data_IF_885516949046
#
_entry.id   IF_885516949046
#
_cell.length_a   1.000
_cell.length_b   1.000
_cell.length_c   1.000
_cell.angle_alpha   90.00
_cell.angle_beta   90.00
_cell.angle_gamma   90.00
#
_symmetry.space_group_name_H-M   'P 1'
#
loop_
_entity.id
_entity.type
_entity.pdbx_description
1 polymer ?
#
# COMPACT_ATOMS: atom_id res chain seq x y z
N UNK A 1 51.65 38.13 -91.90
CA UNK A 1 50.51 37.06 -92.07
C UNK A 1 51.34 35.42 -91.59
N UNK A 2 50.81 35.16 -90.40
CA UNK A 2 50.33 34.88 -88.98
C UNK A 2 50.95 34.86 -88.32
N UNK A 3 50.72 35.25 -86.70
CA UNK A 3 50.32 34.37 -85.68
C UNK A 3 51.58 33.24 -85.18
N UNK A 4 52.57 33.38 -84.35
CA UNK A 4 52.53 32.09 -83.48
C UNK A 4 51.89 32.63 -82.08
N UNK A 5 50.61 31.92 -82.12
CA UNK A 5 50.09 31.80 -80.28
C UNK A 5 51.21 30.86 -79.96
N UNK A 6 51.60 31.16 -78.82
CA UNK A 6 51.98 30.61 -78.06
C UNK A 6 50.84 29.77 -77.37
N UNK A 7 50.36 29.23 -77.74
CA UNK A 7 48.97 28.05 -76.68
C UNK A 7 49.46 28.53 -75.14
N UNK A 8 49.47 29.00 -74.64
CA UNK A 8 49.57 28.91 -72.62
C UNK A 8 48.90 27.72 -72.37
N UNK A 9 49.36 26.32 -72.57
CA UNK A 9 49.09 25.23 -71.85
C UNK A 9 48.39 25.46 -70.54
N UNK A 10 47.05 26.22 -70.12
CA UNK A 10 46.84 26.59 -68.74
C UNK A 10 46.49 24.91 -67.99
N UNK A 11 47.71 24.65 -67.55
CA UNK A 11 47.42 23.31 -67.02
C UNK A 11 47.79 23.55 -65.35
N UNK A 12 46.66 23.45 -65.08
CA UNK A 12 46.32 23.62 -63.51
C UNK A 12 46.88 22.73 -62.82
N UNK A 13 47.88 23.00 -61.51
CA UNK A 13 48.94 22.74 -60.54
C UNK A 13 47.92 21.58 -60.56
N UNK A 14 48.54 20.34 -60.53
CA UNK A 14 47.64 18.74 -59.91
C UNK A 14 47.40 18.90 -58.58
N UNK A 15 48.32 19.66 -57.70
CA UNK A 15 48.21 19.72 -56.90
C UNK A 15 47.05 20.80 -56.00
N UNK A 16 46.47 21.82 -56.83
CA UNK A 16 45.34 22.24 -56.76
C UNK A 16 43.93 21.99 -57.09
N UNK A 17 44.37 20.93 -57.83
CA UNK A 17 43.20 19.58 -58.66
C UNK A 17 43.12 18.77 -57.47
N UNK A 18 43.94 18.27 -56.54
CA UNK A 18 43.48 17.39 -55.48
C UNK A 18 43.22 18.37 -54.05
N UNK A 19 43.63 19.65 -53.69
CA UNK A 19 42.47 20.09 -53.03
C UNK A 19 41.50 20.67 -53.35
N UNK A 20 41.25 20.59 -54.51
CA UNK A 20 39.68 20.96 -54.79
C UNK A 20 38.85 20.03 -54.56
N UNK A 21 39.05 18.83 -55.14
CA UNK A 21 38.33 17.34 -54.78
C UNK A 21 38.30 17.15 -53.46
N UNK A 22 39.07 17.38 -52.31
CA UNK A 22 39.22 17.38 -50.88
C UNK A 22 38.21 18.88 -50.39
N UNK A 23 38.07 20.18 -51.12
CA UNK A 23 36.98 21.07 -50.78
C UNK A 23 35.91 20.43 -51.25
N UNK A 24 35.74 19.88 -52.43
CA UNK A 24 34.36 19.28 -52.76
C UNK A 24 33.69 17.83 -51.97
N UNK A 25 34.42 17.26 -51.73
CA UNK A 25 34.14 16.48 -50.65
C UNK A 25 33.77 16.76 -48.76
N UNK A 26 34.69 17.93 -48.55
CA UNK A 26 34.20 18.00 -47.28
C UNK A 26 32.69 18.98 -47.66
N UNK A 27 33.29 19.70 -48.88
CA UNK A 27 31.43 20.46 -48.59
C UNK A 27 30.11 19.23 -49.05
N UNK A 28 30.32 18.11 -49.38
CA UNK A 28 29.40 17.48 -49.48
C UNK A 28 29.18 16.53 -47.90
N UNK A 29 30.62 16.24 -47.19
CA UNK A 29 30.53 15.73 -46.04
C UNK A 29 29.63 16.47 -44.88
N UNK A 30 29.91 17.95 -45.07
CA UNK A 30 29.35 19.43 -44.19
C UNK A 30 27.30 19.16 -44.63
N UNK A 31 27.23 19.14 -45.73
CA UNK A 31 25.76 18.70 -46.33
C UNK A 31 25.05 17.43 -45.60
N UNK A 32 25.79 16.65 -45.62
CA UNK A 32 24.95 15.38 -45.35
C UNK A 32 25.29 15.29 -44.04
N UNK A 33 26.04 15.94 -43.13
CA UNK A 33 25.91 15.69 -41.55
C UNK A 33 24.59 17.05 -41.40
N UNK A 34 24.81 18.18 -41.60
CA UNK A 34 23.55 18.84 -41.44
C UNK A 34 21.99 18.57 -41.86
N UNK A 35 22.15 17.70 -42.53
CA UNK A 35 21.04 16.88 -42.54
C UNK A 35 20.36 16.06 -41.88
N UNK A 36 21.54 15.20 -41.51
CA UNK A 36 21.64 14.23 -40.47
C UNK A 36 21.29 14.92 -39.23
N UNK A 37 21.96 15.96 -38.84
CA UNK A 37 21.63 16.79 -37.74
C UNK A 37 20.58 17.36 -37.51
N UNK A 38 19.51 17.70 -38.90
CA UNK A 38 18.20 18.61 -38.47
C UNK A 38 17.41 17.26 -38.57
N UNK A 39 17.31 16.30 -39.11
CA UNK A 39 16.99 14.94 -38.40
C UNK A 39 17.07 14.51 -37.34
N UNK A 40 17.93 14.53 -36.76
CA UNK A 40 18.18 13.93 -35.29
C UNK A 40 17.20 15.05 -34.36
N UNK A 41 17.58 16.43 -34.61
CA UNK A 41 17.21 17.43 -33.68
C UNK A 41 15.26 17.20 -34.21
N UNK A 42 14.77 16.81 -35.43
CA UNK A 42 13.53 17.15 -35.78
C UNK A 42 13.14 15.82 -34.82
N UNK A 43 13.65 14.55 -34.66
CA UNK A 43 13.05 13.45 -34.02
C UNK A 43 13.06 13.29 -32.65
N UNK A 44 14.11 14.24 -31.85
CA UNK A 44 14.29 14.46 -30.81
C UNK A 44 13.16 15.31 -30.07
N UNK A 45 12.77 16.24 -30.95
CA UNK A 45 11.60 17.48 -30.82
C UNK A 45 10.29 16.51 -30.46
N UNK A 46 10.14 15.54 -31.69
CA UNK A 46 8.74 14.93 -31.62
C UNK A 46 8.44 14.14 -30.33
N UNK A 47 9.81 13.34 -30.31
CA UNK A 47 10.39 12.27 -29.08
C UNK A 47 10.03 12.88 -27.48
N UNK A 48 10.54 14.01 -27.51
CA UNK A 48 9.93 15.29 -26.36
C UNK A 48 8.91 15.65 -26.30
N UNK A 49 8.13 16.02 -27.32
CA UNK A 49 6.93 16.16 -27.13
C UNK A 49 5.99 14.89 -26.92
N UNK A 50 6.27 13.76 -27.45
CA UNK A 50 5.41 12.61 -27.31
C UNK A 50 5.33 12.41 -25.85
N UNK A 51 6.70 12.15 -25.07
CA UNK A 51 6.94 11.68 -23.65
C UNK A 51 6.36 12.92 -22.73
N UNK A 52 6.40 14.23 -23.19
CA UNK A 52 5.81 15.28 -22.34
C UNK A 52 4.35 14.84 -22.53
N UNK A 53 3.88 14.52 -23.47
CA UNK A 53 1.93 14.45 -23.45
C UNK A 53 1.87 13.05 -23.10
N UNK A 54 2.57 12.22 -22.53
CA UNK A 54 2.83 11.17 -22.02
C UNK A 54 2.34 11.35 -20.79
N UNK A 55 3.57 11.82 -20.02
CA UNK A 55 3.78 12.63 -18.05
C UNK A 55 2.82 12.86 -18.32
N UNK A 56 2.06 14.11 -19.07
CA UNK A 56 0.75 15.12 -18.88
C UNK A 56 -0.73 14.42 -18.36
N UNK A 57 -0.62 12.90 -19.52
CA UNK A 57 -1.53 12.45 -19.75
C UNK A 57 -1.85 11.44 -18.12
N UNK A 58 -0.52 11.09 -17.44
CA UNK A 58 -0.58 10.19 -16.35
C UNK A 58 -0.56 10.50 -15.32
N UNK A 59 -0.07 12.23 -15.37
CA UNK A 59 -0.18 13.12 -14.45
C UNK A 59 -2.33 13.30 -13.93
N UNK A 60 -2.54 13.64 -15.28
CA UNK A 60 -4.08 13.89 -15.36
C UNK A 60 -5.01 12.78 -14.96
N UNK A 61 -4.20 11.55 -15.21
CA UNK A 61 -4.99 10.17 -14.82
C UNK A 61 -4.79 9.92 -13.34
N UNK A 62 -3.62 10.18 -12.69
CA UNK A 62 -3.38 9.49 -11.07
C UNK A 62 -3.99 10.78 -10.27
N UNK A 63 -3.39 12.21 -10.91
CA UNK A 63 -4.34 13.50 -10.30
C UNK A 63 -4.23 13.73 -8.76
N UNK A 64 -5.26 13.88 -8.15
CA UNK A 64 -4.79 13.39 -6.63
C UNK A 64 -5.81 12.25 -5.53
N UNK A 65 -5.94 11.01 -7.00
CA UNK A 65 -6.17 9.87 -6.59
C UNK A 65 -6.22 8.80 -5.56
N UNK A 66 -4.66 9.32 -4.91
CA UNK A 66 -3.88 8.51 -3.78
C UNK A 66 -4.48 9.52 -2.59
N UNK A 67 -4.44 10.96 -2.54
CA UNK A 67 -4.79 11.60 -1.46
C UNK A 67 -6.65 11.18 -1.18
N UNK A 68 -7.01 11.37 -2.42
CA UNK A 68 -8.82 11.01 -1.99
C UNK A 68 -9.05 9.78 -1.68
N UNK A 69 -7.84 8.78 -1.94
CA UNK A 69 -8.17 7.09 -1.27
C UNK A 69 -7.46 7.48 0.12
N UNK A 70 -6.87 7.89 0.54
CA UNK A 70 -6.38 7.67 2.01
C UNK A 70 -7.20 7.97 2.96
N UNK A 71 -8.47 8.72 2.95
CA UNK A 71 -9.55 8.37 3.94
C UNK A 71 -9.99 6.83 4.62
N UNK A 72 -10.06 6.09 3.23
CA UNK A 72 -10.63 4.66 2.82
C UNK A 72 -9.72 3.69 4.06
N UNK A 73 -8.23 4.46 3.26
CA UNK A 73 -6.88 3.16 4.08
C UNK A 73 -6.29 3.45 5.40
N UNK A 74 -7.12 4.63 5.68
CA UNK A 74 -7.08 5.19 6.99
C UNK A 74 -7.86 3.99 7.97
N UNK A 75 -9.26 4.37 7.36
CA UNK A 75 -10.47 3.76 8.22
C UNK A 75 -9.88 2.60 8.35
N UNK A 76 -9.34 1.87 6.98
CA UNK A 76 -9.32 0.33 7.11
C UNK A 76 -8.38 -0.35 8.10
N UNK A 77 -7.13 0.65 8.35
CA UNK A 77 -6.08 0.49 9.40
C UNK A 77 -6.93 0.16 10.87
N UNK A 78 -8.07 1.45 11.01
CA UNK A 78 -8.29 1.42 12.33
C UNK A 78 -9.42 0.29 12.53
N UNK A 79 -10.39 -0.29 11.57
CA UNK A 79 -10.49 -1.51 11.28
C UNK A 79 -10.29 -2.71 11.40
N UNK A 80 -8.93 -2.73 10.72
CA UNK A 80 -7.92 -3.70 11.46
C UNK A 80 -7.55 -3.69 12.89
N UNK A 81 -7.20 -2.68 13.19
CA UNK A 81 -6.90 -2.41 15.14
C UNK A 81 -8.23 -2.48 15.74
N UNK A 82 -9.16 -2.37 15.44
CA UNK A 82 -10.21 -2.28 15.94
C UNK A 82 -10.91 -4.40 16.18
N UNK A 83 -10.28 -4.89 15.40
CA UNK A 83 -10.58 -6.27 14.87
C UNK A 83 -9.75 -7.31 15.87
N UNK A 84 -8.43 -6.54 15.80
CA UNK A 84 -7.39 -6.80 16.74
C UNK A 84 -8.32 -6.93 17.76
N UNK A 85 -8.18 -6.06 18.81
CA UNK A 85 -8.37 -5.35 20.21
C UNK A 85 -9.95 -6.36 20.56
N UNK A 86 -10.81 -6.19 19.71
CA UNK A 86 -12.05 -7.09 19.82
C UNK A 86 -11.38 -8.82 19.99
N UNK A 87 -11.07 -8.89 19.63
CA UNK A 87 -9.96 -10.94 18.88
C UNK A 87 -9.20 -10.91 20.54
N UNK A 88 -8.82 -10.10 21.24
CA UNK A 88 -7.62 -9.94 22.27
C UNK A 88 -9.02 -9.90 23.61
N UNK A 89 -10.06 -9.37 23.18
CA UNK A 89 -11.29 -9.01 24.38
C UNK A 89 -11.90 -10.59 24.74
N UNK A 90 -11.94 -10.99 23.14
CA UNK A 90 -12.52 -12.24 23.04
C UNK A 90 -12.19 -13.67 23.62
N UNK A 91 -10.56 -13.50 23.24
CA UNK A 91 -9.65 -14.47 24.42
C UNK A 91 -9.95 -14.15 25.84
N UNK A 92 -9.62 -12.99 26.31
CA UNK A 92 -10.14 -13.13 27.97
C UNK A 92 -11.03 -12.79 28.11
N UNK A 93 -12.63 -13.00 27.22
CA UNK A 93 -13.79 -13.60 27.96
C UNK A 93 -13.73 -15.20 27.68
N UNK A 94 -13.10 -15.53 27.15
CA UNK A 94 -13.56 -17.13 26.65
C UNK A 94 -12.81 -17.86 28.23
N UNK A 95 -11.43 -16.73 28.35
CA UNK A 95 -10.67 -17.51 29.59
C UNK A 95 -11.36 -17.30 31.05
N UNK A 96 -12.12 -16.44 31.33
CA UNK A 96 -12.76 -16.21 32.27
C UNK A 96 -14.12 -17.01 32.10
N UNK A 97 -14.85 -17.24 30.93
CA UNK A 97 -15.72 -18.20 31.27
C UNK A 97 -15.02 -19.82 31.07
N UNK A 98 -14.03 -20.00 30.95
CA UNK A 98 -13.51 -21.18 31.06
C UNK A 98 -13.03 -21.22 32.86
N UNK A 99 -12.60 -20.23 33.68
CA UNK A 99 -12.22 -19.90 34.95
C UNK A 99 -13.30 -20.00 35.81
N UNK A 100 -14.70 -19.41 35.28
CA UNK A 100 -16.22 -19.62 35.75
C UNK A 100 -16.72 -21.05 36.30
N UNK A 101 -16.32 -21.60 34.70
CA UNK A 101 -16.79 -23.33 34.92
C UNK A 101 -16.07 -23.89 35.64
N UNK A 102 -15.10 -23.71 35.12
CA UNK A 102 -13.81 -24.65 36.25
C UNK A 102 -14.05 -24.17 38.11
N UNK A 103 -14.17 -23.23 38.58
CA UNK A 103 -14.86 -22.52 40.16
C UNK A 103 -16.38 -23.26 40.49
N UNK A 104 -16.90 -23.15 39.53
CA UNK A 104 -18.69 -23.89 39.62
C UNK A 104 -18.05 -25.57 39.57
N UNK A 105 -17.16 -25.70 39.12
CA UNK A 105 -17.32 -27.62 38.88
C UNK A 105 -16.07 -27.98 40.46
N UNK A 106 -15.51 -27.22 41.10
CA UNK A 106 -14.78 -26.93 42.43
C UNK A 106 -16.04 -26.91 43.83
N UNK A 107 -16.80 -26.25 43.34
CA UNK A 107 -18.51 -25.89 44.33
C UNK A 107 -19.06 -27.51 44.44
N UNK A 108 -19.33 -27.60 43.23
CA UNK A 108 -20.00 -28.96 42.75
C UNK A 108 -19.17 -30.32 43.46
N UNK A 109 -18.16 -30.43 43.25
CA UNK A 109 -17.08 -31.80 44.11
C UNK A 109 -17.23 -31.47 45.26
N UNK A 110 -16.86 -30.06 45.62
CA UNK A 110 -17.11 -30.13 47.33
C UNK A 110 -18.65 -30.25 47.68
N UNK A 111 -19.29 -29.74 47.11
CA UNK A 111 -20.41 -30.61 47.89
C UNK A 111 -21.39 -32.05 47.77
N UNK A 112 -20.36 -32.82 46.74
CA UNK A 112 -20.66 -34.10 46.96
C UNK A 112 -19.46 -35.05 47.63
N UNK A 113 -18.42 -34.46 48.68
CA UNK A 113 -17.67 -35.02 49.13
C UNK A 113 -18.20 -34.78 50.61
N UNK A 114 -18.65 -33.77 50.81
CA UNK A 114 -20.22 -33.56 52.04
C UNK A 114 -20.87 -34.66 51.99
N UNK A 115 -21.03 -35.44 51.38
CA UNK A 115 -21.63 -37.22 51.57
C UNK A 115 -22.62 -37.25 52.56
N UNK A 116 -23.56 -36.55 53.06
CA UNK A 116 -24.35 -36.66 54.05
C UNK A 116 -23.67 -36.74 55.51
N UNK A 117 -22.21 -35.79 55.57
CA UNK A 117 -21.48 -35.74 56.56
C UNK A 117 -21.89 -34.45 57.62
N UNK A 118 -21.93 -34.60 58.47
CA UNK A 118 -22.01 -33.48 59.77
C UNK A 118 -21.16 -32.40 59.12
N UNK A 119 -21.55 -30.64 58.88
CA UNK A 119 -20.52 -30.11 59.09
C UNK A 119 -19.99 -29.31 59.67
N UNK A 120 -18.45 -29.84 59.85
CA UNK A 120 -17.80 -29.25 60.42
C UNK A 120 -17.18 -28.02 59.90
N UNK A 121 -16.06 -27.13 61.00
CA UNK A 121 -16.02 -25.82 60.84
C UNK A 121 -15.15 -25.48 59.58
N UNK A 122 -14.02 -26.48 59.03
CA UNK A 122 -13.17 -26.71 58.41
C UNK A 122 -13.77 -26.91 56.90
N UNK A 123 -14.74 -27.62 57.22
CA UNK A 123 -15.96 -27.82 55.87
C UNK A 123 -16.75 -26.95 55.39
N UNK A 124 -17.38 -26.03 56.31
CA UNK A 124 -17.79 -24.39 55.86
C UNK A 124 -17.34 -23.90 55.38
N UNK A 125 -15.32 -23.60 56.38
CA UNK A 125 -14.80 -22.66 55.91
C UNK A 125 -14.03 -22.77 54.16
N UNK A 126 -13.83 -23.83 53.82
CA UNK A 126 -13.68 -24.49 52.53
C UNK A 126 -14.78 -24.36 51.39
N UNK A 127 -15.68 -24.34 51.91
CA UNK A 127 -17.30 -24.26 50.80
C UNK A 127 -17.57 -22.79 50.63
N UNK A 128 -17.01 -21.72 51.62
CA UNK A 128 -17.16 -20.75 51.87
C UNK A 128 -16.16 -19.85 50.91
N UNK A 129 -15.12 -20.51 50.82
CA UNK A 129 -13.76 -20.10 49.73
C UNK A 129 -14.03 -20.56 48.22
N UNK A 130 -14.69 -21.53 48.49
CA UNK A 130 -14.96 -22.35 46.71
C UNK A 130 -16.24 -21.08 46.26
N UNK A 131 -17.37 -21.01 47.13
CA UNK A 131 -18.42 -20.24 46.51
C UNK A 131 -18.00 -18.71 46.81
N UNK A 132 -16.91 -18.08 47.33
CA UNK A 132 -16.33 -16.87 46.92
C UNK A 132 -15.97 -16.76 45.83
N UNK A 133 -14.68 -17.94 45.07
CA UNK A 133 -14.46 -18.18 44.09
C UNK A 133 -15.34 -17.98 42.98
N UNK A 134 -16.37 -18.28 43.12
CA UNK A 134 -17.30 -18.55 41.79
C UNK A 134 -17.65 -17.40 41.81
N UNK A 135 -18.17 -16.45 42.77
CA UNK A 135 -18.60 -14.83 42.73
C UNK A 135 -17.49 -14.01 42.31
N UNK A 136 -16.41 -14.49 42.31
CA UNK A 136 -15.37 -13.47 41.94
C UNK A 136 -14.95 -13.81 40.43
N UNK A 137 -15.11 -14.94 40.05
CA UNK A 137 -14.99 -15.55 38.28
C UNK A 137 -16.08 -15.26 37.55
N UNK A 138 -17.42 -15.06 38.46
CA UNK A 138 -18.26 -14.68 37.35
C UNK A 138 -18.50 -12.96 37.50
N UNK A 139 -17.88 -12.28 38.30
CA UNK A 139 -17.84 -10.55 38.16
C UNK A 139 -16.69 -10.93 37.16
N UNK A 140 -15.27 -11.12 37.05
CA UNK A 140 -14.30 -11.45 35.59
C UNK A 140 -15.14 -11.49 34.62
N UNK A 141 -16.21 -12.13 34.72
CA UNK A 141 -16.76 -13.34 33.36
C UNK A 141 -17.50 -11.82 32.90
N UNK A 142 -18.13 -11.30 33.59
CA UNK A 142 -19.21 -10.00 33.28
C UNK A 142 -18.59 -9.33 32.97
N UNK A 143 -17.50 -8.80 33.58
CA UNK A 143 -16.47 -7.53 33.18
C UNK A 143 -15.75 -7.66 31.61
N UNK A 144 -15.19 -8.96 31.50
CA UNK A 144 -14.80 -9.26 30.40
C UNK A 144 -15.47 -9.48 29.47
N UNK A 145 -16.85 -9.78 29.43
CA UNK A 145 -17.81 -9.89 28.64
C UNK A 145 -18.33 -8.57 28.02
N UNK A 146 -18.96 -7.52 29.13
CA UNK A 146 -18.65 -6.35 28.39
C UNK A 146 -18.00 -5.40 27.54
N UNK A 147 -16.65 -5.92 27.99
CA UNK A 147 -15.16 -5.62 27.43
C UNK A 147 -15.40 -5.56 25.74
N UNK A 148 -15.78 -6.94 25.70
CA UNK A 148 -15.60 -7.78 24.18
C UNK A 148 -17.04 -7.76 23.69
N UNK A 149 -17.89 -6.92 24.28
CA UNK A 149 -19.16 -6.72 23.88
C UNK A 149 -18.95 -5.20 23.10
N UNK A 150 -18.12 -4.37 24.27
CA UNK A 150 -17.66 -2.90 23.71
C UNK A 150 -16.48 -3.37 22.33
N UNK A 151 -15.28 -3.61 22.30
CA UNK A 151 -14.57 -3.78 21.15
C UNK A 151 -15.34 -4.25 20.20
N UNK A 152 -16.35 -4.95 19.90
CA UNK A 152 -17.39 -5.84 18.90
C UNK A 152 -17.68 -4.71 17.96
N UNK A 153 -18.73 -3.91 19.13
CA UNK A 153 -19.40 -2.23 18.45
C UNK A 153 -18.66 -1.67 18.29
N UNK A 154 -17.33 -1.29 18.73
CA UNK A 154 -16.42 -0.32 17.81
C UNK A 154 -15.84 -0.64 16.78
N UNK A 155 -15.49 -2.18 16.45
CA UNK A 155 -15.18 -2.83 15.34
C UNK A 155 -16.05 -3.04 13.86
N UNK A 156 -17.29 -3.39 14.78
CA UNK A 156 -18.08 -2.73 13.96
C UNK A 156 -18.44 -1.55 13.04
N UNK A 157 -17.95 -0.70 13.71
CA UNK A 157 -18.77 1.08 13.27
C UNK A 157 -17.57 1.59 12.26
N UNK A 158 -16.08 0.79 12.79
CA UNK A 158 -15.25 1.10 12.10
C UNK A 158 -15.05 0.53 10.72
N UNK A 159 -16.22 -1.03 10.71
CA UNK A 159 -16.22 -1.89 9.67
C UNK A 159 -17.33 -0.88 8.40
N UNK A 160 -18.36 -0.45 9.41
CA UNK A 160 -19.59 0.05 8.49
C UNK A 160 -18.82 1.35 8.18
N UNK A 161 -17.97 2.09 8.31
CA UNK A 161 -17.13 3.21 7.95
C UNK A 161 -16.36 2.98 6.36
N UNK A 162 -15.56 1.72 6.80
CA UNK A 162 -14.49 1.38 5.29
C UNK A 162 -15.57 0.92 4.33
N UNK A 163 -17.03 0.29 4.62
CA UNK A 163 -17.39 0.01 3.86
C UNK A 163 -18.58 1.20 2.86
N UNK A 164 -18.75 2.20 3.48
CA UNK A 164 -19.36 3.83 3.23
C UNK A 164 -18.21 4.64 2.13
N UNK A 165 -17.07 4.04 2.63
CA UNK A 165 -15.82 4.88 2.32
C UNK A 165 -15.25 4.36 0.65
N UNK A 166 -15.89 2.90 1.19
CA UNK A 166 -15.13 1.68 -0.32
C UNK A 166 -16.62 2.14 -1.54
N UNK A 167 -17.64 2.04 -1.18
CA UNK A 167 -18.59 2.76 -1.87
C UNK A 167 -18.63 4.06 -2.55
N UNK A 168 -18.17 5.19 -1.35
CA UNK A 168 -18.04 6.32 -2.12
C UNK A 168 -16.78 6.91 -3.24
N UNK A 169 -15.82 5.85 -2.30
CA UNK A 169 -14.14 6.25 -3.14
C UNK A 169 -14.36 5.26 -4.13
N UNK A 170 -15.03 4.52 -4.47
CA UNK A 170 -14.48 3.04 -5.84
C UNK A 170 -13.56 3.91 -6.58
N UNK A 171 -13.78 4.82 -7.45
CA UNK A 171 -13.06 4.73 -8.21
C UNK A 171 -11.49 5.65 -8.44
N UNK A 172 -11.55 6.23 -6.80
CA UNK A 172 -10.62 6.59 -6.57
C UNK A 172 -9.14 5.30 -6.01
N UNK A 173 -9.72 4.56 -5.32
CA UNK A 173 -9.38 3.94 -4.98
C UNK A 173 -8.93 2.76 -5.61
N UNK A 174 -9.71 2.39 -6.85
CA UNK A 174 -9.36 1.34 -7.86
C UNK A 174 -8.05 2.34 -8.65
N UNK A 175 -7.96 3.69 -8.77
CA UNK A 175 -6.92 3.94 -9.43
C UNK A 175 -5.66 4.23 -9.03
N UNK A 176 -6.01 4.90 -7.29
CA UNK A 176 -4.62 4.63 -6.48
C UNK A 176 -3.97 2.93 -6.13
N UNK A 177 -4.64 1.54 -6.44
CA UNK A 177 -3.95 0.97 -6.64
C UNK A 177 -3.20 0.21 -8.18
N UNK A 178 -3.02 1.11 -9.24
CA UNK A 178 -2.84 1.13 -10.45
C UNK A 178 -1.85 1.95 -10.74
N UNK A 179 -1.65 2.95 -9.71
CA UNK A 179 -0.66 4.39 -9.63
C UNK A 179 0.42 3.47 -9.08
#
# INVERSE_FOLDING_TARGET
MCENGAEYVDTVDPRVQIELERLNNATDEINKLEVELDECRAAFRLLLCESTAKVDTLRLKLGLCVERAKPYYEARFCANEALKQTQIAAMRYERANSAHSAAREMVYLAEQGLGGRTLDPAWQEMLNHATQRVNDAERERALAGQEHRIAYVKHEAANAKVQSLQKELKRAIAKSRSA
#
